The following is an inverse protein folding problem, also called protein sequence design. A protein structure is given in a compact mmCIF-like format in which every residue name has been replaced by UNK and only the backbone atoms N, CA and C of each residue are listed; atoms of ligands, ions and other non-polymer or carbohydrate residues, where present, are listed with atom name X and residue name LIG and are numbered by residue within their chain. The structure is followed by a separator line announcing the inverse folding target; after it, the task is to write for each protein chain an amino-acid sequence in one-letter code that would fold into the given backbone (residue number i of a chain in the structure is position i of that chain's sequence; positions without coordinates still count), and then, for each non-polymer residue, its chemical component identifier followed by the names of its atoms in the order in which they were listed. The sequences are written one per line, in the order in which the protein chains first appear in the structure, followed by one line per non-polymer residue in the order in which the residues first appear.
data_IF_617214333161
#
_entry.id   IF_617214333161
#
_cell.length_a   1.000
_cell.length_b   1.000
_cell.length_c   1.000
_cell.angle_alpha   90.00
_cell.angle_beta   90.00
_cell.angle_gamma   90.00
#
_symmetry.space_group_name_H-M   'P 1'
#
loop_
_entity.id
_entity.type
_entity.pdbx_description
1 polymer ?
#
# COMPACT_ATOMS: atom_id res chain seq x y z
N UNK A 1 -5.51 24.91 3.02
CA UNK A 1 -6.07 23.73 2.10
C UNK A 1 -4.89 24.48 0.70
N UNK A 2 -5.79 25.46 0.33
CA UNK A 2 -4.68 25.70 -0.88
C UNK A 2 -3.29 26.16 -1.04
N UNK A 3 -2.34 25.88 0.03
CA UNK A 3 -1.49 25.97 0.46
C UNK A 3 -0.87 24.61 0.25
N UNK A 4 -1.41 23.29 0.82
CA UNK A 4 -1.07 22.33 0.66
C UNK A 4 -1.45 21.76 -0.98
N UNK A 5 -2.13 22.66 -1.54
CA UNK A 5 -2.43 22.09 -2.78
C UNK A 5 -1.22 22.48 -3.72
N UNK A 6 -1.11 24.18 -3.80
CA UNK A 6 0.14 24.72 -4.09
C UNK A 6 1.49 23.88 -3.67
N UNK A 7 1.55 23.52 -3.10
CA UNK A 7 2.66 21.84 -2.90
C UNK A 7 2.28 20.94 -3.31
N UNK A 8 1.82 20.18 -3.66
CA UNK A 8 1.11 18.98 -3.82
C UNK A 8 1.23 18.83 -5.93
N UNK A 9 0.73 20.17 -6.32
CA UNK A 9 1.14 20.22 -7.83
C UNK A 9 1.92 20.66 -8.22
N UNK A 10 3.34 21.45 -7.61
CA UNK A 10 4.84 21.87 -7.46
C UNK A 10 4.42 23.34 -7.80
N UNK A 11 3.16 24.02 -7.57
CA UNK A 11 2.63 25.02 -8.42
C UNK A 11 4.07 26.13 -8.44
N UNK A 12 4.02 27.18 -9.72
CA UNK A 12 4.80 28.74 -9.67
C UNK A 12 3.91 29.18 -8.69
N UNK A 13 2.86 29.62 -9.11
CA UNK A 13 1.59 30.43 -8.29
C UNK A 13 0.33 29.97 -8.69
N UNK A 14 -0.80 29.98 -7.48
CA UNK A 14 -2.30 30.05 -7.80
C UNK A 14 -3.02 31.55 -8.28
N UNK A 15 -3.73 31.67 -9.21
CA UNK A 15 -4.28 32.92 -9.06
C UNK A 15 -5.91 32.17 -8.40
N UNK A 16 -6.37 33.11 -7.36
CA UNK A 16 -7.78 33.04 -6.79
C UNK A 16 -8.58 34.19 -7.97
N UNK A 17 -9.04 33.71 -8.89
CA UNK A 17 -9.81 34.47 -9.89
C UNK A 17 -11.64 35.03 -8.88
N UNK A 18 -12.00 34.29 -7.76
CA UNK A 18 -12.87 34.44 -7.11
C UNK A 18 -12.99 33.90 -5.99
N UNK A 19 -13.50 34.57 -4.42
CA UNK A 19 -13.11 34.21 -3.47
C UNK A 19 -14.49 34.74 -2.51
N UNK A 20 -14.69 35.32 -1.03
CA UNK A 20 -15.37 35.46 -0.63
C UNK A 20 -17.01 36.60 -1.58
N UNK A 21 -17.85 36.26 -1.30
CA UNK A 21 -18.81 36.84 -2.09
C UNK A 21 -19.98 37.34 -0.94
N UNK A 22 -20.02 38.65 -0.73
CA UNK A 22 -21.72 38.82 -0.44
C UNK A 22 -22.60 38.35 -0.62
N UNK A 23 -23.68 38.02 -0.19
CA UNK A 23 -25.23 37.19 -0.80
C UNK A 23 -26.17 38.31 -1.99
N UNK A 24 -25.78 39.34 -1.76
CA UNK A 24 -25.96 40.48 -3.14
C UNK A 24 -25.39 40.14 -4.74
N UNK A 25 -24.10 39.96 -4.12
CA UNK A 25 -23.03 40.17 -5.27
C UNK A 25 -23.20 38.68 -5.84
N UNK A 26 -22.79 37.78 -4.79
CA UNK A 26 -23.37 36.19 -5.41
C UNK A 26 -24.37 35.78 -6.17
N UNK A 27 -25.52 36.72 -5.81
CA UNK A 27 -26.91 36.56 -7.01
C UNK A 27 -26.32 36.94 -8.09
N UNK A 28 -26.13 38.14 -8.14
CA UNK A 28 -25.54 38.85 -9.23
C UNK A 28 -24.80 37.68 -10.28
N UNK A 29 -24.03 37.00 -9.58
CA UNK A 29 -23.13 36.16 -10.78
C UNK A 29 -23.58 34.70 -11.05
N UNK A 30 -24.70 34.52 -10.52
CA UNK A 30 -25.43 33.54 -10.62
C UNK A 30 -25.65 32.27 -9.77
N UNK A 31 -24.96 32.71 -8.40
CA UNK A 31 -25.09 31.86 -7.24
C UNK A 31 -26.85 32.04 -6.18
N UNK A 32 -26.97 31.07 -5.26
CA UNK A 32 -28.11 31.14 -4.74
C UNK A 32 -28.01 32.27 -3.86
N UNK A 33 -26.83 33.12 -3.36
CA UNK A 33 -26.68 33.84 -2.31
C UNK A 33 -26.74 33.22 -0.94
N UNK A 34 -26.25 31.94 -0.75
CA UNK A 34 -26.12 30.98 0.39
C UNK A 34 -25.09 30.36 0.48
N UNK A 35 -24.24 30.37 -0.75
CA UNK A 35 -23.29 28.89 -0.99
C UNK A 35 -21.87 29.34 -0.50
N UNK A 36 -21.37 28.02 -0.62
CA UNK A 36 -19.80 28.58 -0.32
C UNK A 36 -18.79 29.44 -0.18
N UNK A 37 -19.08 30.59 -1.58
CA UNK A 37 -18.35 31.27 -1.75
C UNK A 37 -19.17 32.64 0.00
N UNK A 38 -20.18 32.44 -0.17
CA UNK A 38 -20.81 33.45 1.03
C UNK A 38 -20.82 32.92 2.92
N UNK A 39 -20.11 31.88 2.62
CA UNK A 39 -19.52 31.49 4.09
C UNK A 39 -17.94 31.43 4.04
N UNK A 40 -17.49 32.20 2.51
CA UNK A 40 -15.85 31.97 2.98
C UNK A 40 -15.11 30.89 2.81
N UNK A 41 -15.81 30.05 2.47
CA UNK A 41 -15.18 28.37 2.20
C UNK A 41 -14.96 28.06 1.03
N UNK A 42 -14.98 28.69 -0.16
CA UNK A 42 -14.59 28.38 -1.25
C UNK A 42 -14.03 29.72 -2.13
N UNK A 43 -13.25 29.08 -2.85
CA UNK A 43 -12.45 30.03 -4.27
C UNK A 43 -12.52 29.19 -5.19
N UNK A 44 -12.50 30.18 -6.33
CA UNK A 44 -12.60 29.05 -7.74
C UNK A 44 -10.83 30.26 -8.39
N UNK A 45 -9.74 28.79 -8.75
CA UNK A 45 -8.79 29.11 -8.57
C UNK A 45 -8.03 28.88 -10.38
N UNK A 46 -6.91 29.45 -10.84
CA UNK A 46 -6.05 29.07 -11.77
C UNK A 46 -5.08 28.51 -11.33
N UNK A 47 -4.49 27.51 -11.32
CA UNK A 47 -3.11 26.92 -11.10
C UNK A 47 -2.01 27.17 -12.07
N UNK A 48 -0.50 27.57 -12.10
CA UNK A 48 0.38 27.55 -12.68
C UNK A 48 1.45 26.98 -12.83
N UNK A 49 2.29 26.22 -12.84
CA UNK A 49 3.52 25.82 -13.16
C UNK A 49 4.72 26.54 -12.79
N UNK A 50 6.17 26.10 -12.15
CA UNK A 50 7.09 27.01 -12.35
C UNK A 50 7.55 27.96 -13.73
N UNK A 51 7.33 26.95 -14.59
CA UNK A 51 7.52 28.14 -16.13
C UNK A 51 6.69 28.90 -16.42
N UNK A 52 5.32 28.79 -15.31
CA UNK A 52 4.51 29.88 -15.88
C UNK A 52 2.97 29.46 -17.25
N UNK A 53 3.03 28.13 -17.43
CA UNK A 53 2.14 27.53 -17.92
C UNK A 53 0.77 27.04 -16.96
N UNK A 54 -0.52 27.00 -17.61
CA UNK A 54 -1.66 26.61 -16.62
C UNK A 54 -1.37 25.19 -16.53
N UNK A 55 -1.80 24.72 -15.54
CA UNK A 55 -1.86 23.23 -14.97
C UNK A 55 -3.34 22.92 -15.26
N UNK A 56 -3.33 21.71 -15.80
CA UNK A 56 -4.92 21.56 -15.93
C UNK A 56 -6.43 21.54 -15.13
N UNK A 57 -6.97 22.05 -15.21
CA UNK A 57 -8.09 21.97 -14.06
C UNK A 57 -8.14 20.54 -14.29
N UNK A 58 -8.41 19.59 -14.79
CA UNK A 58 -8.36 18.22 -14.88
C UNK A 58 -7.28 17.35 -13.90
N UNK A 59 -5.63 17.92 -13.88
CA UNK A 59 -4.68 17.64 -12.52
C UNK A 59 -5.05 18.21 -11.35
N UNK A 60 -5.38 19.52 -11.44
CA UNK A 60 -5.91 20.17 -10.50
C UNK A 60 -7.44 19.30 -9.36
N UNK A 61 -8.17 18.99 -10.26
CA UNK A 61 -9.47 18.07 -9.65
C UNK A 61 -9.21 16.95 -9.06
N UNK A 62 -8.04 16.28 -9.56
CA UNK A 62 -7.44 15.22 -8.97
C UNK A 62 -6.80 15.49 -8.22
N UNK A 63 -5.40 16.30 -7.74
CA UNK A 63 -5.28 16.68 -6.58
C UNK A 63 -5.84 17.45 -5.58
N UNK A 64 -6.94 18.13 -5.74
CA UNK A 64 -7.90 18.58 -4.62
C UNK A 64 -8.28 17.29 -4.39
N UNK A 65 -8.99 16.32 -5.08
CA UNK A 65 -9.30 15.27 -4.80
C UNK A 65 -8.74 14.82 -3.12
N UNK A 66 -7.27 14.08 -3.69
CA UNK A 66 -6.19 13.67 -2.88
C UNK A 66 -6.08 14.48 -1.40
N UNK A 67 -6.24 16.22 -1.54
CA UNK A 67 -5.72 16.77 -0.45
C UNK A 67 -6.91 16.76 0.53
N UNK A 68 -8.68 15.37 -0.11
CA UNK A 68 -9.54 16.02 0.73
C UNK A 68 -10.38 17.05 0.82
N UNK A 69 -10.28 18.01 -0.41
CA UNK A 69 -11.09 19.03 -0.89
C UNK A 69 -13.32 18.61 -0.52
N UNK A 70 -13.78 19.58 -0.24
CA UNK A 70 -15.19 18.77 0.13
C UNK A 70 -16.07 18.68 -1.56
N UNK A 71 -15.64 20.29 -1.61
CA UNK A 71 -16.34 20.54 -2.95
C UNK A 71 -15.34 20.91 -3.82
N UNK A 72 -15.58 20.52 -5.47
CA UNK A 72 -14.58 20.49 -6.16
C UNK A 72 -14.89 20.72 -7.89
N UNK A 73 -14.98 21.51 -8.29
CA UNK A 73 -15.55 21.60 -9.60
C UNK A 73 -14.86 21.81 -10.96
N UNK A 74 -14.61 21.40 -11.88
CA UNK A 74 -14.33 21.96 -13.51
C UNK A 74 -15.23 22.86 -13.57
N UNK A 75 -14.80 24.78 -13.98
CA UNK A 75 -15.52 25.63 -14.30
C UNK A 75 -15.32 25.76 -15.99
N UNK A 76 -14.58 25.62 -16.58
CA UNK A 76 -14.66 26.21 -17.75
C UNK A 76 -14.17 25.04 -18.59
N UNK A 77 -14.39 25.00 -20.22
CA UNK A 77 -14.61 24.19 -21.36
C UNK A 77 -13.40 23.99 -21.75
N UNK A 78 -12.05 24.82 -21.71
CA UNK A 78 -10.77 25.01 -21.45
C UNK A 78 -9.80 24.14 -20.38
N UNK A 79 -10.30 23.58 -19.06
CA UNK A 79 -10.16 23.11 -18.17
C UNK A 79 -8.56 24.22 -17.95
N UNK A 80 -9.22 25.16 -17.42
CA UNK A 80 -8.24 26.34 -16.84
C UNK A 80 -8.75 26.37 -15.38
N UNK A 81 -9.87 26.56 -15.34
CA UNK A 81 -9.90 26.97 -13.72
C UNK A 81 -10.79 25.89 -12.76
N UNK A 82 -10.64 25.93 -12.01
CA UNK A 82 -11.14 25.19 -10.64
C UNK A 82 -11.69 25.58 -9.26
N UNK A 83 -13.72 25.17 -9.24
CA UNK A 83 -13.97 25.85 -8.15
C UNK A 83 -13.26 24.93 -6.82
N UNK A 84 -12.99 25.15 -6.02
CA UNK A 84 -12.40 24.67 -4.69
C UNK A 84 -13.00 25.35 -3.36
N UNK A 85 -14.17 23.89 -2.56
CA UNK A 85 -14.28 24.33 -1.05
C UNK A 85 -14.12 23.65 -0.11
N UNK A 86 -14.41 23.82 1.53
CA UNK A 86 -14.27 22.97 2.57
C UNK A 86 -15.47 22.30 2.87
N UNK A 87 -16.66 22.31 2.93
CA UNK A 87 -18.01 21.72 3.16
C UNK A 87 -17.27 20.53 3.46
N UNK A 88 -18.08 20.45 4.86
CA UNK A 88 -18.36 18.99 5.47
C UNK A 88 -19.64 18.45 5.06
N UNK A 89 -19.45 16.68 5.69
CA UNK A 89 -21.20 15.76 5.23
C UNK A 89 -20.89 15.80 3.60
N UNK A 90 -20.93 15.81 2.63
CA UNK A 90 -21.37 15.56 1.48
C UNK A 90 -20.51 15.96 0.43
N UNK A 91 -19.71 15.31 -0.84
CA UNK A 91 -18.91 15.64 -1.30
C UNK A 91 -19.76 16.19 -2.98
N UNK A 92 -18.93 17.21 -2.70
CA UNK A 92 -19.16 17.48 -4.57
C UNK A 92 -18.34 17.52 -5.63
N UNK A 93 -18.13 16.65 -6.26
CA UNK A 93 -17.19 16.79 -7.63
C UNK A 93 -18.06 16.90 -8.62
N UNK A 94 -17.90 18.33 -9.33
CA UNK A 94 -18.49 18.48 -10.09
C UNK A 94 -17.97 18.79 -11.52
N UNK A 95 -19.13 19.07 -12.38
CA UNK A 95 -18.11 19.68 -13.75
C UNK A 95 -19.35 20.69 -14.50
N UNK A 96 -18.86 22.26 -13.86
CA UNK A 96 -20.08 23.09 -14.59
C UNK A 96 -20.05 23.02 -16.17
N UNK A 97 -19.32 22.81 -16.66
CA UNK A 97 -19.48 22.81 -18.25
C UNK A 97 -20.28 21.48 -18.76
N UNK A 98 -20.89 20.75 -17.91
CA UNK A 98 -21.63 19.96 -18.34
C UNK A 98 -22.84 20.27 -17.19
N UNK A 99 -22.78 21.25 -16.00
CA UNK A 99 -23.99 21.29 -15.13
C UNK A 99 -22.98 21.27 -13.65
N UNK A 100 -24.57 21.88 -12.89
CA UNK A 100 -23.72 21.82 -11.75
C UNK A 100 -23.95 20.86 -10.56
N UNK A 101 -24.35 19.74 -11.24
CA UNK A 101 -24.40 18.87 -10.27
C UNK A 101 -23.14 17.79 -10.09
N UNK A 102 -22.99 16.72 -9.08
CA UNK A 102 -22.22 15.91 -8.78
C UNK A 102 -21.95 15.01 -10.38
N UNK A 103 -21.18 14.89 -10.85
CA UNK A 103 -21.49 14.22 -11.73
C UNK A 103 -19.92 13.04 -12.15
N UNK A 104 -19.09 12.76 -10.95
CA UNK A 104 -18.28 11.48 -10.58
C UNK A 104 -17.96 11.47 -8.98
N UNK A 105 -17.21 10.19 -8.67
CA UNK A 105 -17.22 10.11 -7.23
C UNK A 105 -15.51 9.80 -7.29
N UNK A 106 -14.57 9.69 -8.62
CA UNK A 106 -13.52 9.74 -8.27
C UNK A 106 -12.96 10.65 -9.81
N UNK A 107 -12.27 11.54 -9.97
CA UNK A 107 -11.76 12.37 -10.79
C UNK A 107 -10.76 11.99 -12.04
N UNK A 108 -9.93 10.80 -11.44
CA UNK A 108 -8.82 10.25 -11.80
C UNK A 108 -9.76 9.22 -12.99
N UNK A 109 -10.39 8.48 -12.68
CA UNK A 109 -11.42 7.45 -13.41
C UNK A 109 -12.17 8.31 -14.76
N UNK A 110 -12.82 9.37 -13.80
CA UNK A 110 -13.87 9.89 -14.90
C UNK A 110 -12.92 11.97 -16.07
N UNK A 111 -11.65 11.79 -15.88
CA UNK A 111 -10.89 12.22 -16.49
C UNK A 111 -9.71 11.36 -17.65
N UNK A 112 -9.91 10.14 -17.08
CA UNK A 112 -8.63 9.10 -17.57
C UNK A 112 -7.56 9.26 -17.68
N UNK A 113 -7.11 9.51 -16.37
CA UNK A 113 -5.85 10.09 -15.50
C UNK A 113 -5.23 8.98 -14.79
N UNK A 114 -4.01 8.45 -14.96
CA UNK A 114 -3.48 7.54 -13.93
C UNK A 114 -3.59 8.25 -12.78
N UNK A 115 -3.73 7.59 -11.67
CA UNK A 115 -3.43 7.88 -10.25
C UNK A 115 -1.87 7.26 -10.08
N UNK A 116 -1.40 8.33 -10.19
CA UNK A 116 0.19 8.18 -9.33
C UNK A 116 0.03 8.16 -7.69
N UNK A 117 0.60 6.93 -7.43
CA UNK A 117 0.60 6.82 -5.68
C UNK A 117 1.69 7.82 -5.16
N UNK A 118 1.55 8.21 -4.16
CA UNK A 118 2.86 8.95 -3.47
C UNK A 118 4.14 7.29 -3.18
N UNK A 119 4.93 7.92 -4.42
CA UNK A 119 6.20 6.84 -3.58
C UNK A 119 6.85 7.43 -2.70
N UNK A 120 7.36 6.66 -1.76
CA UNK A 120 7.93 7.00 -0.29
C UNK A 120 9.12 7.76 -1.01
N UNK A 121 9.32 8.41 -0.78
CA UNK A 121 10.48 9.25 -1.60
C UNK A 121 11.92 8.87 -0.10
N UNK A 122 11.53 8.15 0.13
CA UNK A 122 13.19 7.44 1.40
C UNK A 122 13.12 5.91 1.70
N UNK A 123 14.17 5.47 1.54
CA UNK A 123 14.58 4.60 1.99
C UNK A 123 14.44 3.84 3.16
N UNK A 124 13.58 3.10 3.53
CA UNK A 124 13.03 2.47 4.85
C UNK A 124 14.00 1.44 5.27
N UNK A 125 14.55 0.50 4.47
CA UNK A 125 15.74 -0.21 5.15
C UNK A 125 16.12 -0.58 3.72
N UNK A 126 17.39 -1.27 4.15
CA UNK A 126 18.35 -2.00 2.96
C UNK A 126 18.20 -3.17 3.01
N UNK A 127 18.57 -4.38 1.96
CA UNK A 127 18.28 -5.86 2.12
C UNK A 127 19.22 -6.69 0.93
N UNK A 128 19.07 -8.03 0.76
CA UNK A 128 19.52 -8.61 0.11
C UNK A 128 18.46 -9.69 -0.32
N UNK A 129 18.94 -10.13 -1.70
CA UNK A 129 17.98 -11.48 -1.99
C UNK A 129 18.70 -12.45 -2.77
N UNK A 130 18.83 -13.69 -2.00
CA UNK A 130 20.13 -14.60 -1.95
C UNK A 130 18.93 -15.89 -2.51
N UNK A 131 19.95 -17.09 -2.89
CA UNK A 131 19.67 -17.98 -3.12
C UNK A 131 20.68 -18.88 -2.95
N UNK A 132 20.44 -20.35 -3.60
CA UNK A 132 21.65 -21.09 -3.93
C UNK A 132 22.84 -20.80 -4.20
N UNK A 133 22.85 -19.76 -4.95
CA UNK A 133 23.50 -19.40 -6.16
C UNK A 133 24.83 -18.35 -4.71
N UNK A 134 24.49 -18.13 -3.60
CA UNK A 134 25.48 -17.41 -2.51
C UNK A 134 25.89 -18.54 -1.88
N UNK A 135 25.86 -19.66 -1.92
CA UNK A 135 25.95 -20.91 -1.16
C UNK A 135 25.96 -20.76 -0.20
N UNK A 136 26.93 -21.60 1.20
CA UNK A 136 26.25 -21.44 2.66
C UNK A 136 27.09 -20.25 3.02
N UNK A 137 25.64 -19.19 3.33
CA UNK A 137 26.28 -17.88 3.66
C UNK A 137 26.54 -17.66 5.40
N UNK A 138 27.39 -16.79 5.50
CA UNK A 138 27.88 -16.72 7.07
C UNK A 138 26.85 -15.88 7.71
N UNK A 139 25.40 -16.18 8.00
CA UNK A 139 24.94 -14.72 8.56
C UNK A 139 25.09 -14.32 9.77
N UNK A 140 25.55 -14.53 10.93
CA UNK A 140 26.12 -14.08 11.64
C UNK A 140 27.32 -12.56 11.24
N UNK A 141 28.03 -12.68 10.27
CA UNK A 141 29.09 -12.02 9.73
C UNK A 141 28.38 -11.08 8.54
N UNK A 142 26.62 -11.07 8.21
CA UNK A 142 25.97 -10.66 7.82
C UNK A 142 25.26 -9.61 8.63
N UNK A 143 25.31 -9.88 9.29
CA UNK A 143 23.93 -9.38 10.81
C UNK A 143 25.15 -8.26 11.14
N UNK A 144 26.24 -8.50 11.61
CA UNK A 144 27.34 -8.02 12.26
C UNK A 144 27.91 -6.60 11.25
N UNK A 145 27.86 -7.03 9.71
CA UNK A 145 27.59 -5.45 9.05
C UNK A 145 26.96 -4.74 9.35
N UNK A 146 26.08 -4.52 9.84
CA UNK A 146 25.61 -3.94 9.72
C UNK A 146 24.68 -2.96 8.09
N UNK A 147 24.30 -3.60 7.43
CA UNK A 147 24.41 -3.19 6.01
C UNK A 147 23.24 -3.81 5.82
N UNK A 148 22.38 -5.02 6.52
CA UNK A 148 21.38 -5.89 6.01
C UNK A 148 20.72 -5.27 7.03
N UNK A 149 19.08 -4.90 6.80
CA UNK A 149 18.02 -4.67 7.40
C UNK A 149 16.99 -5.96 7.25
N UNK A 150 17.16 -6.38 5.99
CA UNK A 150 16.01 -7.67 5.57
C UNK A 150 16.47 -8.59 4.41
N UNK A 151 15.96 -9.65 4.20
CA UNK A 151 16.27 -10.57 3.09
C UNK A 151 15.17 -10.98 2.52
N UNK A 152 15.01 -11.49 1.29
CA UNK A 152 14.47 -12.27 0.54
C UNK A 152 14.86 -13.41 -0.28
N UNK A 153 14.08 -14.55 0.58
CA UNK A 153 15.15 -15.45 0.04
C UNK A 153 14.60 -16.82 -1.05
N UNK A 154 15.18 -16.89 -2.20
CA UNK A 154 14.58 -17.92 -3.11
C UNK A 154 13.70 -19.50 -2.52
N UNK A 155 12.66 -19.34 -2.05
CA UNK A 155 11.90 -20.65 -1.92
C UNK A 155 11.92 -21.84 -2.45
N UNK A 156 12.25 -21.41 -3.82
CA UNK A 156 12.15 -22.21 -4.87
C UNK A 156 12.00 -21.83 -6.59
N UNK A 157 11.47 -22.77 -7.58
CA UNK A 157 11.56 -22.67 -8.74
C UNK A 157 10.49 -23.41 -9.45
N UNK A 158 10.35 -23.37 -10.61
CA UNK A 158 9.01 -23.91 -11.75
C UNK A 158 7.89 -24.31 -10.64
N UNK A 159 7.62 -25.79 -10.93
CA UNK A 159 6.66 -26.49 -10.47
C UNK A 159 6.20 -28.19 -10.18
N UNK A 160 7.49 -28.48 -9.44
CA UNK A 160 8.14 -29.50 -9.07
C UNK A 160 8.43 -29.63 -7.89
N UNK A 161 7.99 -30.17 -6.56
CA UNK A 161 9.03 -29.83 -4.93
C UNK A 161 10.46 -30.38 -5.35
N UNK A 162 10.87 -30.84 -6.22
CA UNK A 162 12.52 -31.03 -6.18
C UNK A 162 12.83 -29.58 -6.44
N UNK A 163 12.21 -28.83 -6.94
CA UNK A 163 12.80 -27.70 -7.23
C UNK A 163 12.59 -26.01 -6.18
N UNK A 164 12.61 -26.88 -4.61
CA UNK A 164 12.77 -26.29 -4.04
C UNK A 164 14.35 -25.69 -3.71
N UNK A 165 14.41 -24.54 -3.52
CA UNK A 165 15.94 -24.28 -3.45
C UNK A 165 16.66 -24.80 -2.07
N UNK A 166 17.70 -25.49 -2.67
CA UNK A 166 18.59 -26.07 -1.47
C UNK A 166 19.14 -25.46 -0.32
N UNK A 167 19.59 -23.99 -0.46
CA UNK A 167 19.60 -23.61 0.57
C UNK A 167 18.07 -22.38 1.29
N UNK A 168 17.28 -22.65 1.17
CA UNK A 168 16.12 -21.75 1.37
C UNK A 168 15.66 -22.18 2.87
N UNK A 169 15.59 -23.30 3.22
CA UNK A 169 15.19 -23.95 4.74
C UNK A 169 16.52 -22.97 5.47
N UNK A 170 17.89 -23.18 5.32
CA UNK A 170 19.07 -22.66 6.07
C UNK A 170 19.21 -21.05 6.29
N UNK A 171 19.04 -20.39 4.79
CA UNK A 171 18.53 -19.24 4.83
C UNK A 171 17.70 -18.90 6.12
N UNK A 172 16.51 -19.23 5.46
CA UNK A 172 15.20 -19.28 6.33
C UNK A 172 15.59 -19.04 8.16
N UNK A 173 16.04 -20.17 8.30
CA UNK A 173 16.35 -20.47 10.26
C UNK A 173 17.15 -19.57 9.99
N UNK A 174 18.10 -19.15 9.81
CA UNK A 174 19.64 -18.27 10.05
C UNK A 174 18.58 -16.91 10.27
N UNK A 175 18.07 -16.40 9.24
CA UNK A 175 17.35 -14.94 9.65
C UNK A 175 16.45 -15.27 10.82
N UNK A 176 15.69 -15.98 11.03
CA UNK A 176 14.63 -15.98 11.76
C UNK A 176 15.76 -16.34 13.14
N UNK A 177 16.54 -17.11 13.52
CA UNK A 177 17.61 -17.08 14.49
C UNK A 177 18.01 -15.55 14.99
N UNK A 178 18.89 -14.99 14.12
CA UNK A 178 19.18 -13.69 14.12
C UNK A 178 18.48 -12.50 14.27
N UNK A 179 17.19 -12.76 14.02
CA UNK A 179 16.09 -11.60 13.78
C UNK A 179 16.57 -10.71 12.59
N UNK A 180 16.77 -11.52 11.88
CA UNK A 180 16.42 -10.46 10.59
C UNK A 180 15.51 -10.93 9.48
N UNK A 181 14.30 -9.84 9.72
CA UNK A 181 12.95 -9.93 8.80
C UNK A 181 13.49 -10.23 7.60
N UNK A 182 12.69 -11.51 6.62
CA UNK A 182 12.76 -11.80 5.52
C UNK A 182 11.37 -12.10 4.82
N UNK A 183 11.70 -12.28 3.68
CA UNK A 183 10.38 -12.20 2.57
C UNK A 183 11.30 -13.23 1.87
N UNK A 184 10.36 -14.18 1.11
CA UNK A 184 10.65 -14.84 -0.21
C UNK A 184 10.48 -14.42 -1.13
N UNK A 185 11.05 -15.96 -2.51
CA UNK A 185 10.71 -15.22 -4.19
C UNK A 185 10.59 -16.91 -4.60
N UNK A 186 9.71 -16.87 -5.43
CA UNK A 186 9.69 -17.74 -6.32
C UNK A 186 9.68 -17.63 -7.90
N UNK A 187 10.74 -18.36 -8.55
CA UNK A 187 11.80 -18.03 -10.03
C UNK A 187 10.55 -18.44 -10.64
N UNK A 188 9.53 -18.37 -12.11
CA UNK A 188 8.49 -18.67 -12.98
C UNK A 188 8.82 -19.22 -14.40
N UNK A 189 8.87 -20.47 -14.46
CA UNK A 189 8.94 -20.87 -15.42
C UNK A 189 7.58 -21.53 -16.35
N UNK A 190 6.33 -20.85 -15.82
CA UNK A 190 5.06 -20.80 -15.97
C UNK A 190 4.95 -20.02 -17.41
N UNK A 191 4.21 -20.65 -18.87
CA UNK A 191 3.65 -20.24 -19.79
C UNK A 191 2.71 -20.21 -20.12
N UNK A 192 1.56 -20.54 -18.92
CA UNK A 192 0.13 -20.19 -19.02
C UNK A 192 -0.28 -19.96 -17.46
N UNK A 193 -1.18 -19.84 -17.12
CA UNK A 193 -1.99 -19.56 -16.04
C UNK A 193 -2.09 -20.63 -15.21
N UNK A 194 -2.72 -21.79 -15.78
CA UNK A 194 -2.23 -23.11 -15.04
C UNK A 194 -1.26 -23.85 -14.87
N UNK A 195 -0.56 -23.10 -15.39
CA UNK A 195 1.21 -23.79 -14.81
C UNK A 195 1.63 -22.68 -13.69
N UNK A 196 1.36 -21.26 -13.82
CA UNK A 196 1.29 -20.66 -12.47
C UNK A 196 0.75 -20.82 -11.52
N UNK A 197 -0.56 -21.39 -11.55
CA UNK A 197 -0.95 -21.79 -10.38
C UNK A 197 -0.45 -23.00 -9.73
N UNK A 198 0.11 -24.21 -10.89
CA UNK A 198 1.22 -25.42 -10.15
C UNK A 198 2.34 -25.34 -9.57
N UNK A 199 2.81 -23.83 -9.90
CA UNK A 199 4.03 -22.89 -9.78
C UNK A 199 3.01 -22.84 -7.95
N UNK A 200 2.58 -21.81 -8.18
CA UNK A 200 1.69 -21.57 -6.78
C UNK A 200 1.92 -22.36 -5.78
N UNK A 201 1.20 -23.40 -6.15
CA UNK A 201 1.27 -24.73 -5.01
C UNK A 201 2.20 -25.13 -4.45
N UNK A 202 3.06 -25.49 -5.17
CA UNK A 202 4.13 -25.88 -4.42
C UNK A 202 4.87 -25.18 -4.13
N UNK A 203 4.99 -23.70 -4.12
CA UNK A 203 4.96 -22.09 -3.81
C UNK A 203 4.87 -21.79 -2.14
N UNK A 204 4.03 -22.46 -2.22
CA UNK A 204 2.86 -22.30 -0.95
C UNK A 204 3.28 -23.93 -0.12
N UNK A 205 3.61 -24.78 -0.55
CA UNK A 205 3.74 -26.16 0.12
C UNK A 205 5.28 -25.85 0.91
N UNK A 206 5.93 -24.81 0.35
CA UNK A 206 7.55 -24.73 0.74
C UNK A 206 7.29 -23.69 1.86
N UNK A 207 6.12 -22.49 1.44
CA UNK A 207 6.32 -21.63 2.80
C UNK A 207 5.31 -22.55 3.83
N UNK A 208 4.74 -23.24 4.20
CA UNK A 208 3.79 -23.78 5.00
C UNK A 208 4.26 -23.57 6.83
N UNK A 209 3.69 -23.01 7.30
CA UNK A 209 3.99 -22.98 8.77
C UNK A 209 5.39 -22.01 8.99
N UNK A 210 5.45 -21.48 8.08
CA UNK A 210 6.51 -20.33 8.52
C UNK A 210 6.00 -18.84 8.31
N UNK A 211 6.61 -17.83 8.87
CA UNK A 211 6.29 -16.61 8.71
C UNK A 211 7.48 -15.59 8.04
N UNK A 212 6.43 -14.51 7.26
CA UNK A 212 7.66 -13.78 6.70
C UNK A 212 7.03 -12.40 7.11
N UNK A 213 8.39 -11.75 6.89
CA UNK A 213 8.27 -10.03 7.64
C UNK A 213 8.18 -9.09 6.55
N UNK A 214 8.18 -9.83 5.28
CA UNK A 214 7.86 -8.81 3.93
C UNK A 214 7.28 -10.01 2.61
N UNK A 215 7.29 -9.33 1.83
CA UNK A 215 6.52 -10.18 0.53
C UNK A 215 6.83 -11.70 0.52
N UNK A 216 6.12 -12.14 -0.11
CA UNK A 216 6.52 -13.69 -1.09
C UNK A 216 6.14 -13.02 -2.83
N UNK A 217 7.39 -12.58 -3.28
CA UNK A 217 7.35 -12.51 -4.53
C UNK A 217 7.21 -13.34 -5.94
N UNK A 218 6.11 -13.15 -6.86
CA UNK A 218 6.48 -13.89 -8.05
C UNK A 218 7.57 -13.30 -8.91
N UNK A 219 8.80 -14.05 -9.00
CA UNK A 219 9.72 -13.48 -10.58
C UNK A 219 9.46 -14.32 -12.02
N UNK A 220 9.18 -13.03 -12.49
CA UNK A 220 8.51 -13.40 -13.83
C UNK A 220 10.34 -12.87 -14.62
N UNK A 221 10.67 -13.39 -15.00
CA UNK A 221 11.50 -12.87 -16.32
C UNK A 221 11.78 -13.45 -17.56
N UNK A 222 11.30 -14.59 -17.52
CA UNK A 222 11.47 -15.39 -18.94
C UNK A 222 10.14 -14.75 -20.11
N UNK A 223 11.63 -14.65 -20.92
CA UNK A 223 10.60 -13.96 -22.13
C UNK A 223 9.05 -14.66 -22.79
N UNK A 224 9.44 -15.80 -22.80
CA UNK A 224 8.11 -16.85 -22.91
C UNK A 224 7.15 -16.24 -22.57
N UNK A 225 7.68 -16.20 -21.10
CA UNK A 225 6.32 -15.88 -19.90
C UNK A 225 5.99 -14.25 -19.70
N UNK A 226 6.61 -13.83 -20.34
CA UNK A 226 6.28 -12.19 -20.20
C UNK A 226 5.20 -12.35 -21.55
N UNK A 227 4.99 -12.94 -22.15
CA UNK A 227 4.13 -12.67 -23.33
C UNK A 227 2.27 -12.83 -23.01
N UNK A 228 2.46 -13.68 -21.39
CA UNK A 228 0.89 -13.87 -21.00
C UNK A 228 1.56 -13.43 -19.60
N UNK A 229 2.21 -12.20 -19.27
CA UNK A 229 2.62 -11.91 -17.45
C UNK A 229 1.68 -11.40 -16.84
N UNK A 230 0.09 -10.86 -17.62
CA UNK A 230 -1.16 -10.63 -16.64
C UNK A 230 -1.76 -11.77 -15.86
N UNK A 231 -1.99 -12.62 -16.99
CA UNK A 231 -3.05 -13.44 -16.62
C UNK A 231 -2.09 -14.60 -15.67
N UNK A 232 -0.56 -14.87 -15.63
CA UNK A 232 0.69 -15.55 -14.95
C UNK A 232 0.72 -14.60 -13.25
N UNK A 233 0.45 -13.69 -13.41
CA UNK A 233 0.74 -12.88 -12.29
C UNK A 233 -0.53 -13.14 -11.46
N UNK A 234 -1.51 -12.59 -11.79
CA UNK A 234 -2.87 -12.87 -11.37
C UNK A 234 -3.10 -14.80 -11.07
N UNK A 235 -3.08 -15.11 -11.56
CA UNK A 235 -3.10 -16.94 -11.31
C UNK A 235 -1.87 -16.84 -9.91
N UNK A 236 -0.74 -17.00 -10.12
CA UNK A 236 0.25 -17.20 -9.09
C UNK A 236 -0.56 -16.53 -7.61
N UNK A 237 -0.14 -14.71 -7.86
CA UNK A 237 -0.78 -14.02 -6.66
C UNK A 237 -1.57 -14.06 -6.34
N UNK A 238 -2.86 -14.53 -6.85
CA UNK A 238 -4.29 -14.38 -6.34
C UNK A 238 -4.06 -15.84 -4.95
N UNK A 239 -3.40 -17.11 -5.77
CA UNK A 239 -3.22 -18.17 -5.02
C UNK A 239 -2.64 -17.52 -3.68
N UNK A 240 -1.52 -16.95 -3.76
CA UNK A 240 -0.92 -16.50 -2.35
C UNK A 240 -2.32 -15.63 -1.60
N UNK A 241 -2.20 -14.55 -2.35
CA UNK A 241 -3.34 -13.88 -1.36
C UNK A 241 -4.61 -14.50 -0.56
N UNK A 242 -5.04 -16.10 -1.51
CA UNK A 242 -5.66 -16.47 -1.36
C UNK A 242 -5.33 -17.77 0.17
N UNK A 243 -4.35 -18.09 0.48
CA UNK A 243 -3.76 -18.30 1.15
C UNK A 243 -3.11 -17.49 2.18
N UNK A 244 -3.42 -16.27 2.40
CA UNK A 244 -2.94 -15.37 3.40
C UNK A 244 -1.75 -14.58 3.12
N UNK A 245 -0.92 -14.75 2.38
CA UNK A 245 0.03 -14.58 1.85
C UNK A 245 -0.02 -12.87 1.20
N UNK A 246 1.07 -12.02 1.19
CA UNK A 246 1.12 -10.70 0.92
C UNK A 246 2.03 -11.04 -0.36
N UNK A 247 1.34 -11.04 -1.58
CA UNK A 247 1.70 -11.36 -3.09
C UNK A 247 2.63 -9.88 -3.43
N UNK A 248 3.64 -9.63 -3.93
CA UNK A 248 4.41 -9.19 -5.13
C UNK A 248 4.66 -9.58 -6.09
N UNK A 249 5.08 -9.00 -7.13
CA UNK A 249 5.77 -9.12 -8.40
C UNK A 249 6.93 -8.58 -8.62
N UNK A 250 8.24 -9.43 -9.36
CA UNK A 250 9.21 -9.46 -9.16
C UNK A 250 9.69 -9.46 -11.07
N UNK A 251 10.12 -8.44 -11.38
CA UNK A 251 10.77 -8.63 -12.70
C UNK A 251 11.52 -7.06 -12.83
N UNK A 252 12.26 -6.66 -13.56
CA UNK A 252 12.86 -5.84 -14.52
C UNK A 252 11.64 -5.04 -15.05
N UNK A 253 12.66 -2.99 -14.98
CA UNK A 253 11.65 -1.97 -15.25
C UNK A 253 10.80 -2.23 -16.97
N UNK A 254 11.86 -3.08 -17.69
CA UNK A 254 11.05 -2.76 -19.31
C UNK A 254 9.84 -3.64 -19.37
N UNK A 255 9.59 -4.88 -18.56
CA UNK A 255 8.76 -5.68 -18.44
C UNK A 255 7.47 -5.28 -18.07
N UNK A 256 7.90 -4.37 -16.30
CA UNK A 256 6.54 -3.65 -16.04
C UNK A 256 6.00 -2.63 -16.96
N UNK A 257 7.19 -2.23 -17.95
CA UNK A 257 6.38 -0.80 -18.88
C UNK A 257 5.76 -1.64 -20.49
N UNK A 258 5.96 -2.81 -20.37
CA UNK A 258 5.70 -3.04 -21.74
C UNK A 258 5.17 -4.45 -21.46
N UNK A 259 4.79 -5.19 -20.57
CA UNK A 259 4.64 -6.36 -20.47
C UNK A 259 3.56 -6.70 -19.46
N UNK A 260 3.15 -5.96 -18.32
CA UNK A 260 2.26 -6.28 -16.88
C UNK A 260 1.30 -5.07 -17.37
N UNK A 261 -0.09 -4.66 -16.75
CA UNK A 261 -1.04 -4.51 -17.71
C UNK A 261 -1.35 -3.66 -16.00
N UNK A 262 -1.75 -2.10 -15.93
CA UNK A 262 -1.72 -1.21 -15.44
C UNK A 262 -2.71 -1.52 -13.81
N UNK A 263 -3.86 -2.52 -14.55
CA UNK A 263 -4.59 -3.01 -13.50
C UNK A 263 -3.98 -4.08 -12.49
N UNK A 264 -3.00 -5.38 -12.86
CA UNK A 264 -1.86 -5.57 -12.63
C UNK A 264 -1.34 -4.92 -11.31
N UNK A 265 -0.94 -4.03 -11.60
CA UNK A 265 0.48 -3.01 -10.83
C UNK A 265 -0.22 -2.13 -9.94
N UNK A 266 -1.73 -2.16 -10.49
CA UNK A 266 -2.44 -1.03 -9.23
C UNK A 266 -2.96 -2.96 -7.87
N UNK A 267 -2.56 -3.86 -8.29
CA UNK A 267 -3.50 -4.74 -7.64
C UNK A 267 -2.28 -5.27 -6.38
N UNK A 268 -0.81 -6.00 -6.91
CA UNK A 268 -0.07 -5.99 -5.91
C UNK A 268 0.97 -5.19 -6.51
N UNK A 269 2.08 -5.55 -5.24
CA UNK A 269 2.87 -4.66 -4.61
C UNK A 269 4.01 -5.26 -5.95
N UNK A 270 5.39 -4.35 -6.14
CA UNK A 270 5.79 -4.09 -7.27
C UNK A 270 7.43 -4.12 -6.58
N UNK A 271 8.37 -5.24 -6.32
CA UNK A 271 9.45 -5.46 -6.63
C UNK A 271 10.51 -5.10 -7.95
N UNK A 272 11.26 -3.82 -8.11
CA UNK A 272 11.29 -3.63 -9.00
C UNK A 272 12.78 -3.97 -9.53
N UNK A 273 12.88 -4.75 -10.61
CA UNK A 273 14.92 -4.65 -10.88
C UNK A 273 15.12 -3.28 -11.88
N UNK A 274 16.05 -2.76 -11.03
CA UNK A 274 16.58 -1.46 -12.55
C UNK A 274 17.90 -1.22 -11.97
N UNK A 275 19.20 -1.89 -12.32
CA UNK A 275 20.20 -1.89 -11.49
C UNK A 275 21.13 -0.96 -12.65
N UNK A 276 22.20 -0.42 -12.21
CA UNK A 276 23.03 0.72 -12.63
C UNK A 276 22.85 2.14 -12.28
N UNK A 277 21.94 2.29 -12.06
CA UNK A 277 21.34 3.67 -11.72
C UNK A 277 21.54 4.11 -10.51
N UNK A 278 21.53 5.18 -10.04
CA UNK A 278 21.26 6.03 -8.83
C UNK A 278 19.67 6.42 -8.61
N UNK A 279 19.16 6.27 -9.81
CA UNK A 279 16.90 6.43 -8.98
C UNK A 279 16.73 5.60 -10.25
N UNK A 280 15.40 5.03 -10.17
CA UNK A 280 14.91 3.76 -11.22
C UNK A 280 14.64 5.47 -11.68
N UNK A 281 14.10 5.18 -13.23
CA UNK A 281 13.83 6.16 -14.15
C UNK A 281 12.02 5.99 -14.43
N UNK A 282 11.94 4.37 -13.68
CA UNK A 282 10.28 3.78 -13.46
C UNK A 282 9.13 4.61 -12.72
N UNK A 283 8.24 5.22 -13.69
CA UNK A 283 6.70 6.06 -13.64
C UNK A 283 5.63 5.55 -12.35
N UNK A 284 5.92 3.77 -12.19
CA UNK A 284 5.07 3.16 -11.42
C UNK A 284 5.36 3.30 -10.53
N UNK A 285 4.68 2.53 -9.14
CA UNK A 285 4.81 2.53 -7.81
C UNK A 285 5.32 0.81 -7.64
N UNK A 286 6.86 1.43 -7.27
CA UNK A 286 7.34 -0.18 -6.15
C UNK A 286 7.18 -0.14 -5.23
N UNK A 287 7.27 -0.78 -4.04
CA UNK A 287 7.55 -0.60 -2.41
C UNK A 287 8.96 -1.76 -2.45
N UNK A 288 9.78 -2.47 -2.89
CA UNK A 288 11.24 -2.86 -3.15
C UNK A 288 11.70 -2.84 -4.53
N UNK A 289 12.84 -2.28 -4.54
CA UNK A 289 13.99 -1.67 -5.81
C UNK A 289 14.95 -2.55 -5.60
N UNK A 290 15.43 -3.47 -6.08
CA UNK A 290 16.64 -4.22 -6.81
C UNK A 290 17.19 -3.09 -7.67
N UNK A 291 18.62 -2.32 -6.66
CA UNK A 291 19.04 -1.66 -7.27
C UNK A 291 20.71 -1.64 -7.84
N UNK A 292 21.26 -3.21 -7.64
CA UNK A 292 22.48 -3.72 -7.69
C UNK A 292 22.17 -5.08 -7.96
N UNK A 293 22.77 -5.97 -9.00
CA UNK A 293 23.44 -6.73 -8.69
C UNK A 293 25.07 -7.79 -8.51
N UNK A 294 25.49 -6.45 -8.19
CA UNK A 294 27.04 -6.57 -7.96
C UNK A 294 27.52 -6.14 -6.15
N UNK A 295 26.95 -6.33 -5.42
CA UNK A 295 26.81 -6.43 -4.04
C UNK A 295 27.76 -7.34 -3.65
N UNK A 296 28.33 -6.44 -2.19
CA UNK A 296 29.78 -7.36 -1.86
C UNK A 296 29.15 -7.04 -0.01
N UNK A 297 28.53 -8.41 0.55
CA UNK A 297 28.01 -7.98 2.27
C UNK A 297 28.93 -9.14 2.57
N UNK A 298 29.83 -8.60 3.54
CA UNK A 298 30.43 -9.33 4.97
C UNK A 298 29.46 -10.94 4.71
N UNK A 299 30.08 -12.05 4.86
CA UNK A 299 29.42 -13.45 5.12
C UNK A 299 28.75 -14.13 3.69
N UNK A 300 29.11 -13.44 2.71
CA UNK A 300 28.63 -14.22 1.36
C UNK A 300 30.24 -13.76 0.26
N UNK A 301 29.97 -15.05 -0.27
CA UNK A 301 31.13 -15.23 -1.44
C UNK A 301 30.83 -15.39 -2.44
N UNK A 302 31.22 -13.77 -2.75
CA UNK A 302 30.88 -13.54 -4.46
C UNK A 302 30.15 -12.19 -4.46
N UNK A 303 29.25 -12.21 -5.49
CA UNK A 303 28.34 -11.06 -5.90
C UNK A 303 26.91 -11.32 -5.01
N UNK A 304 26.42 -9.83 -4.78
CA UNK A 304 24.82 -10.12 -4.03
C UNK A 304 24.24 -9.07 -4.89
N UNK A 305 23.15 -9.59 -5.10
CA UNK A 305 21.68 -8.58 -5.63
C UNK A 305 21.67 -7.55 -3.83
N UNK A 306 21.34 -6.55 -4.03
CA UNK A 306 21.17 -5.62 -3.46
C UNK A 306 19.58 -4.75 -3.36
N UNK A 307 18.93 -4.28 -2.16
CA UNK A 307 17.54 -4.00 -2.31
C UNK A 307 17.61 -2.85 -1.60
N UNK A 308 16.69 -2.07 -2.04
CA UNK A 308 15.90 -1.09 -0.93
C UNK A 308 14.43 -1.39 -0.58
N UNK A 309 14.02 -1.29 0.70
CA UNK A 309 12.52 -1.16 1.03
C UNK A 309 12.26 0.45 0.87
N UNK A 310 10.95 0.71 0.27
CA UNK A 310 10.79 1.97 0.82
C UNK A 310 9.05 1.84 1.55
N UNK A 311 8.84 0.73 1.92
CA UNK A 311 7.91 0.52 2.93
C UNK A 311 8.04 -0.24 3.69
N UNK A 312 7.55 -0.16 5.36
CA UNK A 312 7.16 -0.71 6.26
C UNK A 312 6.90 -2.20 6.34
N UNK A 313 7.21 -2.97 5.56
CA UNK A 313 6.74 -4.65 5.45
C UNK A 313 6.17 -5.09 6.34
N UNK A 314 7.16 -4.96 7.43
CA UNK A 314 7.06 -5.70 8.62
C UNK A 314 5.94 -5.14 9.66
N UNK A 315 5.91 -3.92 9.65
CA UNK A 315 4.53 -3.36 10.26
C UNK A 315 3.23 -3.62 9.24
N UNK A 316 3.28 -3.28 8.08
CA UNK A 316 2.21 -3.82 7.02
C UNK A 316 1.85 -5.00 7.19
N UNK A 317 2.34 -5.88 7.10
CA UNK A 317 1.62 -7.50 6.47
C UNK A 317 1.19 -7.94 8.11
N UNK A 318 2.16 -7.69 9.65
CA UNK A 318 1.87 -7.99 10.98
C UNK A 318 0.20 -7.67 11.30
N UNK A 319 0.08 -6.13 10.58
CA UNK A 319 -1.25 -5.40 11.24
C UNK A 319 -2.39 -5.91 10.06
N UNK A 320 -1.71 -6.28 9.00
CA UNK A 320 -2.90 -7.25 8.25
C UNK A 320 -3.19 -8.63 8.44
N UNK A 321 -2.40 -9.43 9.26
CA UNK A 321 -2.22 -10.88 9.86
C UNK A 321 -2.36 -11.52 8.65
N UNK A 322 -0.98 -11.31 8.08
CA UNK A 322 -0.46 -11.88 6.90
C UNK A 322 0.47 -12.82 6.80
N UNK A 323 0.98 -13.93 5.70
CA UNK A 323 2.34 -14.22 5.90
C UNK A 323 2.70 -15.38 7.26
N UNK A 324 1.52 -15.55 7.78
CA UNK A 324 1.73 -17.00 9.02
C UNK A 324 1.54 -15.91 10.71
N UNK A 325 1.68 -14.67 10.39
CA UNK A 325 1.21 -13.84 11.50
C UNK A 325 -0.40 -13.75 11.87
N UNK A 326 -0.92 -13.84 13.10
CA UNK A 326 -1.96 -13.69 13.39
C UNK A 326 -2.58 -12.17 13.10
N UNK A 327 -3.56 -12.10 12.78
CA UNK A 327 -4.01 -10.31 12.56
C UNK A 327 -3.83 -9.90 14.17
N UNK A 328 -3.38 -8.80 14.60
CA UNK A 328 -3.10 -8.56 15.98
C UNK A 328 -4.82 -8.13 15.71
N UNK A 329 -5.68 -8.80 17.14
CA UNK A 329 -6.72 -8.18 17.25
C UNK A 329 -6.16 -7.00 18.09
N UNK A 330 -7.11 -5.50 17.36
CA UNK A 330 -5.82 -4.02 18.07
C UNK A 330 -6.89 -4.59 19.54
N UNK A 331 -5.64 -4.75 20.37
CA UNK A 331 -6.42 -4.39 21.76
C UNK A 331 -6.71 -2.74 21.31
N UNK A 332 -7.60 -2.49 21.26
CA UNK A 332 -8.15 -1.02 21.76
C UNK A 332 -7.86 -1.43 23.39
N UNK A 333 -6.96 -0.70 23.96
CA UNK A 333 -6.91 0.18 24.95
C UNK A 333 -8.14 0.42 25.57
N UNK A 334 -9.03 -0.03 25.19
CA UNK A 334 -10.50 0.33 26.02
C UNK A 334 -10.13 0.10 27.95
N UNK A 335 -9.82 1.12 27.99
CA UNK A 335 -10.05 1.20 30.05
C UNK A 335 -11.59 0.37 29.96
N UNK A 336 -11.21 -0.28 31.22
CA UNK A 336 -12.78 -1.15 31.48
C UNK A 336 -13.76 -0.22 31.59
N UNK A 337 -14.64 -0.31 30.42
CA UNK A 337 -15.75 0.04 30.27
C UNK A 337 -17.23 -0.97 30.58
N UNK A 338 -17.11 -1.25 31.65
CA UNK A 338 -18.40 -2.29 32.15
C UNK A 338 -19.20 -2.32 31.05
N UNK A 339 -19.25 -3.19 30.25
CA UNK A 339 -20.85 -3.49 29.75
C UNK A 339 -20.91 -4.94 29.77
N UNK A 340 -21.50 -5.62 30.70
CA UNK A 340 -22.75 -6.65 31.09
C UNK A 340 -22.95 -7.25 29.41
N UNK A 341 -22.79 -8.24 28.81
CA UNK A 341 -23.97 -8.93 28.23
C UNK A 341 -23.90 -10.60 29.10
N UNK A 342 -25.06 -11.24 29.29
CA UNK A 342 -25.76 -11.92 29.76
C UNK A 342 -24.88 -13.09 29.31
N UNK A 343 -24.60 -13.88 30.43
CA UNK A 343 -25.06 -15.15 30.20
C UNK A 343 -25.43 -15.79 31.86
N UNK A 344 -26.26 -17.02 32.05
CA UNK A 344 -27.27 -17.38 32.77
C UNK A 344 -26.53 -18.08 33.77
N UNK A 345 -26.82 -17.40 34.96
CA UNK A 345 -26.45 -18.58 36.20
C UNK A 345 -27.19 -17.38 37.55
N UNK A 346 -28.22 -17.36 37.99
CA UNK A 346 -28.89 -16.70 38.50
C UNK A 346 -29.11 -17.26 39.95
N UNK A 347 -28.14 -18.26 40.04
CA UNK A 347 -28.41 -19.05 41.24
C UNK A 347 -27.34 -18.86 42.41
N UNK A 348 -26.32 -18.35 42.30
CA UNK A 348 -24.86 -18.41 43.26
C UNK A 348 -24.81 -16.92 44.05
N UNK A 349 -25.51 -15.94 42.97
CA UNK A 349 -25.72 -14.43 43.50
C UNK A 349 -26.72 -14.18 44.43
N UNK A 350 -27.60 -14.86 44.09
CA UNK A 350 -29.01 -14.97 44.91
C UNK A 350 -28.42 -16.01 46.62
N UNK A 351 -27.75 -16.53 46.18
CA UNK A 351 -27.28 -17.10 47.62
C UNK A 351 -26.40 -16.52 48.57
N UNK A 352 -25.60 -15.51 47.96
CA UNK A 352 -24.86 -14.76 48.60
C UNK A 352 -25.69 -13.70 48.78
N UNK A 353 -26.35 -13.07 48.34
CA UNK A 353 -27.32 -11.82 48.65
C UNK A 353 -28.06 -12.68 50.35
N UNK A 354 -28.54 -14.03 50.16
CA UNK A 354 -29.04 -14.43 51.01
C UNK A 354 -28.62 -14.54 52.13
N UNK A 355 -27.27 -14.85 52.35
CA UNK A 355 -26.26 -14.99 53.56
C UNK A 355 -26.04 -13.89 53.87
N UNK A 356 -25.75 -12.71 53.12
CA UNK A 356 -25.58 -11.32 53.47
C UNK A 356 -26.52 -10.58 54.43
N UNK A 357 -28.00 -10.66 53.78
CA UNK A 357 -29.07 -10.24 54.63
C UNK A 357 -29.01 -11.18 55.70
N UNK A 358 -29.37 -12.60 56.31
CA UNK A 358 -28.68 -13.10 57.50
C UNK A 358 -28.26 -12.74 58.40
N UNK A 359 -26.52 -12.59 57.43
CA UNK A 359 -25.62 -11.58 58.67
C UNK A 359 -26.40 -10.51 59.31
N UNK A 360 -26.88 -9.53 58.43
CA UNK A 360 -26.89 -8.08 58.90
C UNK A 360 -28.26 -8.39 60.01
N UNK A 361 -29.11 -9.22 60.09
CA UNK A 361 -30.43 -9.04 60.81
C UNK A 361 -30.07 -10.13 62.30
N UNK A 362 -29.00 -10.95 62.19
CA UNK A 362 -27.80 -11.48 63.68
C UNK A 362 -27.49 -10.41 64.03
N UNK A 363 -26.85 -8.92 63.46
CA UNK A 363 -25.96 -7.88 64.01
C UNK A 363 -27.25 -6.93 64.27
N UNK A 364 -28.41 -6.26 63.41
CA UNK A 364 -29.52 -5.80 64.36
C UNK A 364 -30.42 -6.39 65.45
N UNK A 365 -30.18 -7.69 65.59
CA UNK A 365 -31.34 -7.88 66.90
C UNK A 365 -30.44 -8.66 68.12
N UNK A 366 -29.03 -8.88 68.15
CA UNK A 366 -28.22 -8.89 69.12
C UNK A 366 -27.20 -8.45 69.95
#
# INVERSE_FOLDING_TARGET
MLERLYMALDCGKIIVSSGYRCAAHDKAVGGNGAGQHTKGTAADVVCYDKSGNIISAKTVCCKAQDLGFGGIANITGAYTSVHLDVRTGSRYYGDETKGTNTVTNNFYSYFGIAKAQPQPSEIVAKGIDVSKHQGVINWEKVKASGQVDFAILRAGFGKESSQIDVQFERNYSECKRLGIPCGAYWYSYAKTAAEAWQEAAVCLSALAGKQFEYPIAFDIEEQASLQNADALCQAFCSALESAGYYAAIYTFKSALESCIGDDIKSRYDVFLSHVDVSRSSYAGNYGLWQYSWKGSVSGIVGEVDLDYAYQDYPAIIKAAGLNGFAKNATTTTDKPNEDTEKDTNNNDTLKQILRHVASIDEKLNG
#
